data_IF_548489124155
#
_entry.id   IF_548489124155
#
_cell.length_a   1.000
_cell.length_b   1.000
_cell.length_c   1.000
_cell.angle_alpha   90.00
_cell.angle_beta   90.00
_cell.angle_gamma   90.00
#
_symmetry.space_group_name_H-M   'P 1'
#
loop_
_entity.id
_entity.type
_entity.pdbx_description
1 polymer ?
#
# COMPACT_ATOMS: atom_id res chain seq x y z
N UNK A 1 -4.74 -15.12 9.88
CA UNK A 1 -5.87 -14.39 11.35
C UNK A 1 -4.74 -13.48 12.50
N UNK A 2 -4.53 -12.32 11.98
CA UNK A 2 -3.45 -11.67 13.22
C UNK A 2 -4.44 -10.98 14.42
N UNK A 3 -3.61 -10.30 15.04
CA UNK A 3 -3.93 -9.86 16.36
C UNK A 3 -5.18 -8.49 16.40
N UNK A 4 -5.48 -7.81 14.82
CA UNK A 4 -6.61 -6.99 14.70
C UNK A 4 -8.05 -7.79 14.29
N UNK A 5 -7.64 -9.13 13.67
CA UNK A 5 -8.79 -10.37 13.27
C UNK A 5 -9.77 -10.80 14.58
N UNK A 6 -8.96 -10.92 15.27
CA UNK A 6 -9.05 -11.46 16.77
C UNK A 6 -10.22 -10.38 17.30
N UNK A 7 -9.45 -9.11 17.45
CA UNK A 7 -10.67 -7.72 18.20
C UNK A 7 -11.36 -7.11 17.22
N UNK A 8 -11.76 -7.96 15.72
CA UNK A 8 -12.90 -7.18 15.17
C UNK A 8 -13.88 -7.29 15.13
N UNK A 9 -14.63 -8.34 15.57
CA UNK A 9 -16.12 -8.48 16.63
C UNK A 9 -16.22 -7.23 17.50
N UNK A 10 -15.87 -8.02 18.43
CA UNK A 10 -15.83 -7.15 20.17
C UNK A 10 -15.52 -5.57 19.51
N UNK A 11 -14.33 -5.17 18.85
CA UNK A 11 -14.09 -3.68 18.76
C UNK A 11 -15.24 -3.01 17.67
N UNK A 12 -15.70 -3.92 16.65
CA UNK A 12 -16.72 -3.65 15.59
C UNK A 12 -18.13 -2.78 16.50
N UNK A 13 -18.70 -3.89 17.18
CA UNK A 13 -19.76 -3.99 18.13
C UNK A 13 -19.40 -2.39 18.94
N UNK A 14 -18.74 -2.04 19.67
CA UNK A 14 -18.16 -0.97 20.50
C UNK A 14 -18.13 0.44 19.26
N UNK A 15 -17.44 0.12 18.11
CA UNK A 15 -17.67 1.29 17.82
C UNK A 15 -18.86 2.05 16.49
N UNK A 16 -19.59 0.74 16.51
CA UNK A 16 -20.68 0.98 15.69
C UNK A 16 -21.87 1.49 17.20
N UNK A 17 -21.65 1.33 17.78
CA UNK A 17 -22.12 2.28 18.96
C UNK A 17 -21.67 3.47 19.60
N UNK A 18 -20.23 3.57 19.30
CA UNK A 18 -19.88 4.99 19.24
C UNK A 18 -19.83 5.49 17.63
N UNK A 19 -20.20 5.70 16.95
CA UNK A 19 -20.74 5.83 15.60
C UNK A 19 -22.15 6.67 15.69
N UNK A 20 -23.04 5.54 16.36
CA UNK A 20 -24.17 5.66 16.99
C UNK A 20 -23.76 7.12 17.80
N UNK A 21 -23.73 6.85 18.64
CA UNK A 21 -23.51 8.49 19.79
C UNK A 21 -23.12 9.68 18.59
N UNK A 22 -21.81 9.36 18.12
CA UNK A 22 -21.55 10.58 17.12
C UNK A 22 -22.46 10.94 15.80
N UNK A 23 -23.36 10.46 15.60
CA UNK A 23 -24.16 10.57 14.42
C UNK A 23 -25.05 12.24 14.63
N UNK A 24 -25.10 12.71 16.07
CA UNK A 24 -25.48 13.80 16.39
C UNK A 24 -24.42 15.15 16.38
N UNK A 25 -23.01 14.83 15.60
CA UNK A 25 -21.91 14.87 15.78
C UNK A 25 -20.91 15.53 17.22
N UNK A 26 -19.76 15.44 17.37
CA UNK A 26 -18.82 15.55 18.50
C UNK A 26 -19.08 16.58 19.49
N UNK A 27 -18.87 16.57 20.97
CA UNK A 27 -19.08 17.82 21.42
C UNK A 27 -18.41 19.25 21.14
N UNK A 28 -19.11 19.84 21.45
CA UNK A 28 -17.93 21.41 20.99
C UNK A 28 -16.55 21.41 22.08
N UNK A 29 -15.71 21.67 21.10
CA UNK A 29 -13.76 22.17 21.39
C UNK A 29 -13.81 20.56 21.56
N UNK A 30 -14.00 19.44 21.14
CA UNK A 30 -13.23 17.91 21.37
C UNK A 30 -12.31 17.98 20.50
N UNK A 31 -11.07 17.77 20.98
CA UNK A 31 -9.96 17.31 19.69
C UNK A 31 -9.85 16.45 18.81
N UNK A 32 -11.21 15.59 18.71
CA UNK A 32 -11.77 14.79 17.31
C UNK A 32 -12.20 15.14 16.25
N UNK A 33 -12.54 16.93 16.83
CA UNK A 33 -13.05 17.68 15.15
C UNK A 33 -12.10 18.04 14.14
N UNK A 34 -10.80 18.00 14.34
CA UNK A 34 -9.63 18.03 13.52
C UNK A 34 -9.43 16.86 12.48
N UNK A 35 -9.55 15.48 12.90
CA UNK A 35 -9.68 14.07 12.21
C UNK A 35 -10.69 14.19 11.64
N UNK A 36 -11.82 14.22 12.45
CA UNK A 36 -13.35 14.00 11.23
C UNK A 36 -12.79 14.84 10.09
N UNK A 37 -12.89 16.43 10.07
CA UNK A 37 -12.64 16.91 9.13
C UNK A 37 -11.49 16.78 8.09
N UNK A 38 -10.10 15.97 8.27
CA UNK A 38 -9.20 15.63 8.07
C UNK A 38 -9.79 14.22 6.76
N UNK A 39 -10.10 13.25 7.71
CA UNK A 39 -10.11 11.87 7.26
C UNK A 39 -11.79 11.68 6.84
N UNK A 40 -12.96 12.55 7.25
CA UNK A 40 -14.11 12.12 6.71
C UNK A 40 -14.35 11.24 6.59
N UNK A 41 -14.31 10.47 7.48
CA UNK A 41 -14.82 8.93 8.20
C UNK A 41 -15.14 8.82 9.48
N UNK A 42 -16.25 8.01 9.51
CA UNK A 42 -16.29 7.58 11.28
C UNK A 42 -15.28 6.37 11.42
N UNK A 43 -14.93 6.03 13.14
CA UNK A 43 -13.85 5.32 13.42
C UNK A 43 -14.71 3.78 13.01
N UNK A 44 -16.13 3.41 12.98
CA UNK A 44 -16.37 1.85 12.37
C UNK A 44 -15.97 1.68 11.35
N UNK A 45 -16.06 2.43 9.79
CA UNK A 45 -16.59 2.55 8.73
C UNK A 45 -14.36 2.39 8.18
N UNK A 46 -13.52 3.45 9.35
CA UNK A 46 -12.22 3.71 8.91
C UNK A 46 -11.37 1.99 9.47
N UNK A 47 -11.98 1.41 10.42
CA UNK A 47 -11.85 0.15 10.76
C UNK A 47 -12.26 -0.62 9.68
N UNK A 48 -13.24 -0.61 9.28
CA UNK A 48 -13.70 -1.60 8.09
C UNK A 48 -12.56 -2.09 7.24
N UNK A 49 -12.55 -0.43 6.93
CA UNK A 49 -11.25 -0.28 5.39
C UNK A 49 -9.68 -1.26 6.05
N UNK A 50 -9.36 -0.73 7.08
CA UNK A 50 -8.79 -1.74 7.47
C UNK A 50 -8.28 -3.11 7.65
N UNK A 51 -9.11 -3.69 8.09
CA UNK A 51 -9.89 -4.90 8.25
C UNK A 51 -9.32 -6.23 6.78
N UNK A 52 -10.00 -5.03 5.98
CA UNK A 52 -9.37 -5.37 4.19
C UNK A 52 -8.55 -5.41 3.61
N UNK A 53 -7.62 -4.61 4.71
CA UNK A 53 -5.79 -4.49 4.19
C UNK A 53 -5.23 -6.43 4.30
N UNK A 54 -4.80 -6.92 3.53
CA UNK A 54 -4.00 -8.03 3.72
C UNK A 54 -2.42 -7.74 3.21
N UNK A 55 -1.60 -8.10 4.08
CA UNK A 55 -0.49 -8.02 3.48
C UNK A 55 0.29 -9.05 2.99
N UNK A 56 -0.16 -10.14 3.20
CA UNK A 56 0.26 -11.47 2.36
C UNK A 56 0.65 -11.16 1.06
N UNK A 57 -0.75 -11.12 -0.14
CA UNK A 57 -0.80 -10.97 -1.18
C UNK A 57 0.34 -9.65 -2.00
N UNK A 58 0.60 -8.62 -0.56
CA UNK A 58 1.67 -7.78 -1.24
C UNK A 58 2.79 -8.81 -1.47
N UNK A 59 3.31 -8.97 -0.38
CA UNK A 59 4.10 -9.69 -0.66
C UNK A 59 4.43 -10.84 -1.70
N UNK A 60 3.19 -11.29 -1.80
CA UNK A 60 3.34 -12.26 -2.44
C UNK A 60 3.67 -11.92 -3.71
N UNK A 61 3.10 -10.42 -4.21
CA UNK A 61 3.21 -9.92 -6.08
C UNK A 61 4.97 -9.37 -5.31
N UNK A 62 5.37 -9.03 -4.58
CA UNK A 62 6.45 -8.45 -5.15
C UNK A 62 7.82 -9.74 -5.43
N UNK A 63 7.17 -11.00 -4.24
CA UNK A 63 8.01 -12.26 -4.68
C UNK A 63 8.31 -12.70 -6.13
N UNK A 64 7.36 -12.54 -6.49
CA UNK A 64 6.78 -12.52 -8.14
C UNK A 64 7.51 -11.93 -9.45
N UNK A 65 7.41 -10.76 -8.90
CA UNK A 65 7.90 -9.52 -9.60
C UNK A 65 9.68 -9.98 -9.59
N UNK A 66 9.97 -10.26 -8.42
CA UNK A 66 11.61 -10.38 -8.09
C UNK A 66 11.95 -12.11 -9.21
N UNK A 67 10.48 -12.67 -9.20
CA UNK A 67 10.64 -13.97 -10.04
C UNK A 67 11.35 -13.74 -11.35
N UNK A 68 10.61 -12.45 -12.05
CA UNK A 68 10.78 -12.02 -13.14
C UNK A 68 12.04 -11.65 -13.69
N UNK A 69 12.30 -10.60 -12.41
CA UNK A 69 14.05 -10.20 -12.68
C UNK A 69 14.68 -11.24 -12.81
N UNK A 70 14.95 -11.91 -12.55
CA UNK A 70 16.05 -13.51 -12.43
C UNK A 70 15.91 -13.87 -13.66
N UNK A 71 14.34 -13.92 -14.44
CA UNK A 71 14.59 -14.43 -15.74
C UNK A 71 14.96 -13.63 -16.72
N UNK A 72 14.94 -12.35 -16.44
CA UNK A 72 15.82 -10.57 -17.57
C UNK A 72 16.91 -11.15 -17.15
N UNK A 73 17.79 -11.89 -16.10
CA UNK A 73 19.01 -11.54 -16.02
C UNK A 73 19.94 -12.85 -17.04
N UNK A 74 18.88 -13.69 -16.66
CA UNK A 74 19.50 -14.81 -17.47
C UNK A 74 19.34 -14.59 -19.37
N UNK A 75 18.10 -13.83 -19.86
CA UNK A 75 18.48 -13.41 -21.03
C UNK A 75 19.43 -12.67 -21.13
N UNK A 76 19.54 -11.70 -20.13
CA UNK A 76 20.73 -10.57 -20.87
C UNK A 76 21.92 -11.37 -20.67
N UNK A 77 22.24 -12.30 -19.84
CA UNK A 77 23.53 -12.86 -20.11
C UNK A 77 23.76 -14.10 -20.91
N UNK A 78 22.47 -14.61 -21.95
CA UNK A 78 22.94 -15.23 -23.03
C UNK A 78 22.89 -14.48 -24.35
N UNK A 79 21.89 -12.71 -24.28
CA UNK A 79 22.71 -11.60 -24.97
C UNK A 79 23.70 -11.04 -25.17
N UNK A 80 24.65 -11.28 -23.84
CA UNK A 80 25.62 -10.84 -23.51
C UNK A 80 26.64 -11.94 -24.69
N UNK A 81 26.69 -13.15 -25.10
CA UNK A 81 27.33 -14.32 -25.85
C UNK A 81 28.25 -13.72 -27.07
N UNK A 82 29.26 -13.73 -27.26
CA UNK A 82 29.39 -12.89 -28.74
C UNK A 82 29.15 -13.79 -29.74
N UNK A 83 28.39 -12.86 -30.79
CA UNK A 83 27.99 -13.65 -32.14
C UNK A 83 29.08 -14.10 -32.83
N UNK A 84 29.06 -15.54 -33.52
CA UNK A 84 30.03 -16.57 -33.79
C UNK A 84 30.22 -15.89 -35.59
N UNK A 85 29.78 -14.78 -36.01
CA UNK A 85 29.70 -14.46 -37.39
C UNK A 85 30.40 -12.81 -37.24
N UNK A 86 30.66 -12.64 -38.64
CA UNK A 86 31.22 -11.15 -39.08
C UNK A 86 30.83 -10.47 -40.05
N UNK A 87 31.30 -8.99 -40.32
CA UNK A 87 30.85 -8.41 -41.64
C UNK A 87 29.49 -7.27 -41.34
N UNK A 88 28.84 -6.33 -41.97
CA UNK A 88 28.48 -5.55 -41.66
C UNK A 88 26.61 -5.96 -40.97
N UNK A 89 26.44 -6.69 -41.04
CA UNK A 89 25.14 -7.78 -40.47
C UNK A 89 25.61 -7.49 -38.90
N UNK A 90 26.63 -8.58 -38.82
CA UNK A 90 26.79 -8.64 -37.00
C UNK A 90 27.04 -7.47 -36.61
N UNK A 91 27.41 -6.36 -37.31
CA UNK A 91 27.94 -4.84 -36.42
C UNK A 91 26.30 -4.40 -35.95
N UNK A 92 25.25 -4.54 -37.02
CA UNK A 92 23.94 -3.98 -36.83
C UNK A 92 23.49 -4.78 -36.17
N UNK A 93 24.00 -5.78 -35.67
CA UNK A 93 23.44 -6.64 -34.64
C UNK A 93 23.69 -6.08 -33.42
N UNK A 94 25.25 -6.20 -33.33
CA UNK A 94 25.38 -6.05 -31.89
C UNK A 94 25.30 -4.70 -31.79
N UNK A 95 25.00 -3.55 -32.86
CA UNK A 95 24.42 -2.15 -31.96
C UNK A 95 22.78 -2.79 -31.35
N UNK A 96 22.55 -2.90 -31.90
CA UNK A 96 20.64 -3.31 -31.81
C UNK A 96 20.48 -4.04 -30.47
N UNK A 97 21.74 -5.20 -30.49
CA UNK A 97 21.52 -5.61 -29.06
C UNK A 97 22.69 -5.14 -27.70
N UNK A 98 23.20 -4.19 -28.40
CA UNK A 98 23.70 -2.91 -26.69
C UNK A 98 22.59 -2.21 -26.67
N UNK A 99 21.44 -1.72 -28.06
CA UNK A 99 20.53 -0.93 -27.64
C UNK A 99 19.64 -1.82 -26.39
N UNK A 100 19.11 -3.03 -26.52
CA UNK A 100 18.25 -3.80 -25.80
C UNK A 100 18.96 -3.94 -24.76
N UNK A 101 20.09 -4.47 -24.84
CA UNK A 101 20.47 -4.65 -23.52
C UNK A 101 20.43 -3.26 -22.18
N UNK A 102 21.04 -2.41 -22.87
CA UNK A 102 20.79 -0.91 -22.02
C UNK A 102 19.26 -1.23 -21.39
N UNK A 103 18.12 -0.75 -22.40
CA UNK A 103 17.01 -1.19 -22.02
C UNK A 103 16.53 -1.88 -20.58
N UNK A 104 16.97 -2.92 -21.08
CA UNK A 104 16.90 -4.55 -19.92
C UNK A 104 17.45 -3.99 -18.43
N UNK A 105 18.72 -3.49 -18.92
CA UNK A 105 19.45 -3.46 -17.11
C UNK A 105 20.32 -2.49 -16.91
N UNK A 106 20.05 -1.26 -17.30
CA UNK A 106 21.31 -0.19 -17.26
C UNK A 106 20.30 0.75 -16.42
N UNK A 107 20.74 0.39 -15.04
CA UNK A 107 20.50 1.38 -14.33
C UNK A 107 18.57 1.38 -13.70
N UNK A 108 18.30 2.46 -12.70
CA UNK A 108 17.27 2.19 -11.93
C UNK A 108 16.12 2.39 -13.20
N UNK A 109 15.91 2.88 -14.22
CA UNK A 109 15.48 2.99 -15.42
C UNK A 109 15.22 2.20 -16.33
N UNK A 110 15.91 1.21 -16.04
CA UNK A 110 15.24 0.39 -17.08
C UNK A 110 14.74 -0.97 -16.78
N UNK A 111 13.97 -1.52 -17.29
CA UNK A 111 12.95 -2.43 -16.91
C UNK A 111 13.44 -3.08 -16.01
N UNK A 112 14.43 -3.83 -15.66
CA UNK A 112 14.67 -4.84 -14.54
C UNK A 112 14.53 -3.87 -13.09
N UNK A 113 15.01 -2.77 -13.29
CA UNK A 113 15.12 -1.66 -12.72
C UNK A 113 13.84 -1.04 -11.79
N UNK A 114 13.44 -1.01 -12.69
CA UNK A 114 11.59 -0.83 -12.66
C UNK A 114 10.41 -1.98 -12.00
N UNK A 115 10.99 -3.36 -12.49
CA UNK A 115 10.80 -4.21 -11.68
C UNK A 115 11.34 -4.70 -10.50
N UNK A 116 12.30 -4.30 -10.30
CA UNK A 116 12.84 -4.32 -8.75
C UNK A 116 12.22 -3.12 -7.97
N UNK A 117 12.07 -1.86 -8.36
CA UNK A 117 11.17 -0.48 -7.84
C UNK A 117 9.83 -1.07 -7.44
N UNK A 118 8.79 -2.00 -8.31
CA UNK A 118 7.89 -1.99 -8.71
C UNK A 118 7.94 -3.22 -7.42
N UNK A 119 8.62 -4.07 -7.07
CA UNK A 119 8.63 -5.21 -5.89
C UNK A 119 9.20 -4.79 -4.72
N UNK A 120 9.98 -3.57 -4.29
CA UNK A 120 10.17 -3.10 -3.33
C UNK A 120 9.05 -2.19 -2.97
N UNK A 121 8.55 -1.70 -3.52
CA UNK A 121 7.08 -0.92 -3.33
C UNK A 121 5.83 -2.21 -2.83
N UNK A 122 5.82 -3.35 -3.61
CA UNK A 122 5.12 -4.28 -2.60
C UNK A 122 5.31 -4.41 -1.77
N UNK A 123 6.42 -4.57 -1.31
CA UNK A 123 7.45 -5.32 0.22
C UNK A 123 6.82 -3.97 0.96
N UNK A 124 7.08 -2.99 0.72
CA UNK A 124 7.66 -2.10 1.53
C UNK A 124 5.65 -1.53 2.07
N UNK A 125 4.87 -1.83 1.24
CA UNK A 125 3.42 -1.42 1.11
C UNK A 125 2.67 -2.98 2.05
N UNK A 126 3.43 -3.45 1.94
CA UNK A 126 2.59 -5.13 2.69
C UNK A 126 3.78 -4.87 4.65
N UNK A 127 4.93 -4.28 4.81
CA UNK A 127 5.30 -3.71 5.52
C UNK A 127 4.53 -2.59 6.65
N UNK A 128 4.16 -1.93 5.24
CA UNK A 128 3.05 -1.03 6.07
C UNK A 128 1.72 -1.43 6.63
N UNK A 129 0.93 -2.01 6.02
CA UNK A 129 -0.19 -2.56 6.05
C UNK A 129 0.25 -3.24 7.57
N UNK A 130 1.16 -4.72 7.60
CA UNK A 130 1.39 -5.08 8.66
C UNK A 130 1.36 -4.38 9.98
N UNK A 131 2.73 -3.19 10.09
CA UNK A 131 2.62 -2.40 11.12
C UNK A 131 1.19 -1.52 11.48
N UNK A 132 0.79 -0.97 10.26
CA UNK A 132 -0.89 -0.14 10.61
C UNK A 132 -2.01 -1.09 11.25
N UNK A 133 -1.72 -2.34 10.82
CA UNK A 133 -2.91 -3.71 11.69
C UNK A 133 -2.64 -3.52 12.85
N UNK A 134 -1.37 -3.89 13.26
CA UNK A 134 -0.76 -4.12 14.55
C UNK A 134 -0.93 -2.91 15.65
N UNK A 135 -0.29 -1.45 14.90
CA UNK A 135 -1.03 -0.61 15.73
C UNK A 135 -1.81 -0.37 16.17
N UNK A 136 -3.46 -0.84 15.36
CA UNK A 136 -5.03 -0.74 15.47
C UNK A 136 -5.18 -1.48 15.79
N UNK A 137 -5.04 -2.59 16.12
CA UNK A 137 -4.94 -3.97 17.22
C UNK A 137 -4.63 -3.27 18.26
N UNK A 138 -3.47 -2.82 18.73
CA UNK A 138 -3.21 -2.32 20.30
C UNK A 138 -4.29 -1.15 20.36
N UNK A 139 -4.35 -0.46 19.61
CA UNK A 139 -5.58 0.59 20.26
C UNK A 139 -6.96 0.17 20.17
N UNK A 140 -7.15 -0.83 19.94
CA UNK A 140 -8.51 -1.46 19.82
C UNK A 140 -8.77 -2.08 21.04
N UNK A 141 -7.19 -3.08 21.60
CA UNK A 141 -7.28 -3.50 23.16
C UNK A 141 -7.58 -2.40 23.96
N UNK A 142 -6.54 -1.35 23.87
CA UNK A 142 -6.90 -0.35 25.12
C UNK A 142 -8.06 0.28 25.22
N UNK A 143 -8.57 0.43 24.21
CA UNK A 143 -10.03 0.73 24.37
C UNK A 143 -10.91 -0.20 24.93
N UNK A 144 -11.05 -1.14 24.16
CA UNK A 144 -12.27 -2.12 24.92
C UNK A 144 -11.87 -2.55 26.14
N UNK A 145 -10.55 -2.11 27.03
CA UNK A 145 -9.98 -2.34 28.43
C UNK A 145 -10.63 -0.67 28.76
N UNK A 146 -11.48 -0.24 28.27
CA UNK A 146 -11.32 1.28 28.63
C UNK A 146 -12.21 1.61 29.82
N UNK A 147 -12.81 2.75 30.15
CA UNK A 147 -13.90 2.97 31.23
C UNK A 147 -14.84 3.97 29.95
N UNK A 148 -14.00 4.29 29.39
CA UNK A 148 -15.08 4.87 28.05
C UNK A 148 -15.99 3.65 27.75
N UNK A 149 -15.25 2.42 27.09
CA UNK A 149 -15.83 1.74 26.20
C UNK A 149 -17.22 1.23 27.47
N UNK A 150 -17.54 1.19 28.73
CA UNK A 150 -18.20 1.22 29.88
C UNK A 150 -19.24 2.15 29.69
N UNK A 151 -18.91 3.60 29.64
CA UNK A 151 -20.02 4.39 29.80
C UNK A 151 -20.52 4.35 28.02
N UNK A 152 -19.80 4.06 26.99
CA UNK A 152 -20.88 4.56 25.85
C UNK A 152 -22.08 3.06 25.58
N UNK A 153 -21.34 1.72 26.25
CA UNK A 153 -22.36 0.88 26.45
C UNK A 153 -23.28 1.00 27.52
N UNK A 154 -23.03 1.53 28.80
CA UNK A 154 -24.63 2.02 29.43
C UNK A 154 -25.45 3.00 28.54
N UNK A 155 -24.95 4.01 28.16
CA UNK A 155 -25.41 5.38 27.24
C UNK A 155 -26.34 4.91 26.42
N UNK A 156 -25.50 3.60 25.50
CA UNK A 156 -26.86 3.25 24.27
C UNK A 156 -27.46 2.16 24.78
N UNK A 157 -27.46 1.31 26.15
CA UNK A 157 -28.40 1.06 26.69
C UNK A 157 -29.84 1.57 27.35
N UNK A 158 -29.15 2.76 27.88
CA UNK A 158 -30.89 3.62 28.16
C UNK A 158 -31.34 4.38 26.84
N UNK A 159 -30.38 4.55 25.68
CA UNK A 159 -31.55 5.42 24.95
C UNK A 159 -32.41 4.20 24.11
N UNK A 160 -32.12 2.91 24.38
CA UNK A 160 -32.91 2.15 23.11
C UNK A 160 -34.02 1.98 24.31
N UNK A 161 -34.36 2.04 25.73
CA UNK A 161 -34.64 1.54 26.70
C UNK A 161 -36.17 3.07 26.96
N UNK A 162 -35.75 4.26 26.36
CA UNK A 162 -36.28 5.28 26.60
C UNK A 162 -36.10 6.11 27.20
N UNK A 163 -35.07 5.91 28.11
CA UNK A 163 -34.45 6.87 29.04
C UNK A 163 -34.05 8.27 28.63
N UNK A 164 -33.93 9.59 28.68
CA UNK A 164 -33.13 10.50 28.59
C UNK A 164 -32.21 10.43 27.67
N UNK A 165 -32.17 11.43 26.69
CA UNK A 165 -30.94 11.00 25.64
C UNK A 165 -29.67 11.01 25.74
N UNK A 166 -29.05 10.54 24.87
CA UNK A 166 -27.28 10.08 25.24
C UNK A 166 -26.59 11.28 26.24
N UNK A 167 -26.63 10.52 27.65
CA UNK A 167 -25.94 11.85 28.57
C UNK A 167 -24.85 12.03 28.32
N UNK A 168 -24.37 13.65 28.42
CA UNK A 168 -22.89 13.91 27.95
C UNK A 168 -22.03 13.20 28.19
N UNK A 169 -21.91 12.34 29.36
CA UNK A 169 -20.69 11.71 29.57
C UNK A 169 -20.84 10.59 28.06
N UNK A 170 -21.46 10.11 27.95
CA UNK A 170 -21.36 8.72 27.24
C UNK A 170 -21.13 9.35 25.77
N UNK A 171 -21.33 10.41 25.45
CA UNK A 171 -21.08 11.36 24.13
C UNK A 171 -19.56 11.75 24.18
N UNK A 172 -18.73 12.45 25.23
CA UNK A 172 -17.91 12.63 25.39
C UNK A 172 -16.64 11.31 25.59
N UNK A 173 -17.18 10.17 26.21
CA UNK A 173 -16.56 8.95 26.21
C UNK A 173 -16.62 8.39 24.62
N UNK A 174 -17.61 8.47 24.03
CA UNK A 174 -17.21 8.14 22.26
C UNK A 174 -16.22 9.13 21.57
N UNK A 175 -16.23 10.12 22.34
CA UNK A 175 -16.19 11.10 20.83
C UNK A 175 -13.90 11.12 21.63
N UNK A 176 -13.82 10.47 23.08
CA UNK A 176 -12.71 10.14 23.06
C UNK A 176 -12.00 8.99 22.31
N UNK A 177 -12.87 7.87 22.54
CA UNK A 177 -12.46 6.38 22.05
C UNK A 177 -12.37 7.12 20.31
N UNK A 178 -12.96 7.23 19.45
CA UNK A 178 -12.97 7.77 18.19
C UNK A 178 -11.69 8.73 17.98
N UNK A 179 -11.54 9.48 19.10
CA UNK A 179 -10.41 10.12 18.71
C UNK A 179 -9.00 9.60 18.97
N UNK A 180 -8.97 8.49 20.25
CA UNK A 180 -7.90 7.59 20.13
C UNK A 180 -7.75 6.31 18.65
N UNK A 181 -8.74 6.29 18.30
CA UNK A 181 -8.76 5.57 17.34
C UNK A 181 -8.41 5.94 15.43
N UNK A 182 -8.92 7.25 15.57
CA UNK A 182 -8.77 8.31 14.44
C UNK A 182 -6.99 8.53 14.20
N UNK A 183 -6.91 8.86 15.78
CA UNK A 183 -5.42 9.79 15.60
C UNK A 183 -4.05 8.33 15.16
N UNK A 184 -4.17 6.77 15.45
CA UNK A 184 -3.49 6.04 15.14
C UNK A 184 -4.03 5.80 13.79
N UNK A 185 -5.23 5.40 12.96
CA UNK A 185 -5.36 6.04 11.88
C UNK A 185 -4.38 7.12 10.84
N UNK A 186 -5.08 8.01 11.27
CA UNK A 186 -4.45 8.94 11.18
C UNK A 186 -2.61 9.11 10.35
N UNK A 187 -2.01 8.45 11.54
CA UNK A 187 -0.61 8.04 11.48
C UNK A 187 -0.53 7.26 10.36
N UNK A 188 -1.08 6.51 9.85
CA UNK A 188 -0.92 5.30 9.67
C UNK A 188 -1.32 6.06 7.87
N UNK A 189 -2.32 6.96 7.41
CA UNK A 189 -2.80 7.46 6.50
C UNK A 189 -1.64 8.45 6.04
N UNK A 190 -0.63 8.77 6.85
CA UNK A 190 0.19 9.69 6.75
C UNK A 190 1.16 9.19 6.33
N UNK A 191 1.75 7.91 6.95
CA UNK A 191 2.66 6.75 6.15
C UNK A 191 2.38 6.34 4.83
N UNK A 192 0.68 6.02 4.76
CA UNK A 192 1.01 5.60 3.10
C UNK A 192 0.85 6.68 2.31
N UNK A 193 0.65 7.71 2.36
CA UNK A 193 1.00 9.08 2.02
C UNK A 193 2.66 9.55 1.47
N UNK A 194 3.16 9.32 2.16
CA UNK A 194 4.63 9.29 2.42
C UNK A 194 5.23 8.09 1.71
N UNK A 195 4.85 7.20 2.04
CA UNK A 195 5.09 5.72 0.99
C UNK A 195 5.07 6.05 -0.71
N UNK A 196 3.91 6.31 -0.99
CA UNK A 196 3.55 6.77 -2.32
C UNK A 196 4.27 7.62 -2.57
N UNK A 197 4.48 9.04 -2.10
CA UNK A 197 5.46 9.96 -2.48
C UNK A 197 6.85 9.89 -2.50
N UNK A 198 7.57 8.50 -1.67
CA UNK A 198 8.67 8.11 -1.98
C UNK A 198 9.09 6.96 -3.28
N UNK A 199 7.90 6.71 -3.68
CA UNK A 199 8.18 5.22 -4.83
C UNK A 199 7.46 6.01 -6.22
N UNK A 200 6.48 6.99 -6.32
CA UNK A 200 5.76 7.75 -7.56
C UNK A 200 6.79 7.71 -8.59
N UNK A 201 8.43 7.69 -8.19
CA UNK A 201 9.25 8.18 -9.82
C UNK A 201 9.61 7.43 -10.00
N UNK A 202 9.83 6.04 -9.12
CA UNK A 202 10.20 4.74 -9.78
C UNK A 202 9.48 3.91 -10.62
N UNK A 203 8.04 4.60 -9.95
CA UNK A 203 6.98 3.61 -10.83
C UNK A 203 6.30 3.88 -12.12
N UNK A 204 7.10 5.16 -12.40
CA UNK A 204 6.73 5.64 -14.23
C UNK A 204 7.01 4.48 -14.95
N UNK A 205 6.46 4.66 -16.10
CA UNK A 205 6.17 3.86 -17.61
C UNK A 205 7.40 3.98 -17.85
N UNK A 206 7.87 3.24 -18.39
CA UNK A 206 9.32 3.03 -19.43
C UNK A 206 8.58 3.06 -21.04
N UNK A 207 8.54 4.19 -21.66
CA UNK A 207 8.40 4.61 -23.11
C UNK A 207 9.46 3.88 -23.61
N UNK A 208 9.68 2.17 -24.38
CA UNK A 208 10.76 2.00 -24.78
C UNK A 208 10.07 2.46 -26.69
N UNK A 209 11.03 3.07 -27.46
CA UNK A 209 11.13 3.26 -28.80
C UNK A 209 12.39 2.26 -29.31
N UNK A 210 12.23 1.49 -29.90
CA UNK A 210 13.15 0.72 -31.02
C UNK A 210 13.62 1.92 -31.79
N UNK A 211 14.97 1.37 -32.11
CA UNK A 211 15.78 2.19 -33.22
C UNK A 211 15.33 1.25 -34.26
N UNK A 212 14.25 1.99 -34.93
CA UNK A 212 14.20 1.87 -36.71
C UNK A 212 15.04 2.18 -37.73
N UNK A 213 15.96 1.29 -37.45
CA UNK A 213 17.16 1.04 -38.46
C UNK A 213 16.84 0.41 -39.74
N UNK A 214 15.90 1.05 -40.28
CA UNK A 214 15.79 0.80 -41.86
C UNK A 214 16.35 1.47 -42.76
N UNK A 215 17.72 1.19 -43.26
CA UNK A 215 19.00 1.86 -44.37
C UNK A 215 18.28 0.56 -45.24
N UNK A 216 18.72 0.86 -46.29
CA UNK A 216 18.46 -0.39 -47.71
C UNK A 216 19.62 -0.80 -47.38
N UNK A 217 19.13 -2.22 -47.19
CA UNK A 217 20.51 -3.21 -47.30
C UNK A 217 20.94 -3.76 -48.24
N UNK A 218 22.26 -3.08 -48.50
CA UNK A 218 23.07 -3.69 -49.77
C UNK A 218 23.92 -5.28 -49.46
N UNK A 219 23.98 -6.04 -50.16
CA UNK A 219 24.07 -7.44 -49.78
C UNK A 219 25.88 -7.83 -50.10
N UNK A 220 25.77 -7.64 -48.92
CA UNK A 220 27.48 -8.29 -48.54
C UNK A 220 27.41 -9.55 -47.95
N UNK A 221 27.83 -10.40 -48.24
CA UNK A 221 28.18 -12.28 -47.83
C UNK A 221 28.84 -11.93 -46.55
N UNK A 222 27.83 -13.27 -45.89
CA UNK A 222 27.88 -13.70 -44.35
C UNK A 222 29.07 -14.45 -44.27
N UNK A 223 29.76 -14.30 -43.51
CA UNK A 223 30.71 -15.36 -42.78
C UNK A 223 30.76 -16.13 -41.45
N UNK A 224 30.44 -17.01 -41.76
CA UNK A 224 30.55 -17.90 -40.37
C UNK A 224 31.91 -18.32 -40.24
N UNK A 225 32.52 -18.65 -38.99
CA UNK A 225 33.28 -19.28 -38.56
C UNK A 225 32.63 -20.15 -37.80
#
# INVERSE_FOLDING_TARGET
MDALDRLAEPGLDLLDRVDTLLAGGAPEGHRLWPLLRRMQVLPGDAVRGFLDLHPAPLAGAGHAVRGLVRAYDEVSRTLTDPAAWSGPAASAYDQARAVLLRHLDEGPESLVGRLEATAGYADALADWVEGSRLALARALADVLGSAEAVRVRAATATATTGGAGPGGAGLLAAADIAHRVLAVLGVAYDGAETLLRQWSPSLAETTWRGSTVGGPYHGSPLRVR
#
